data_IF_039845471221
#
_entry.id   IF_039845471221
#
_cell.length_a   1.000
_cell.length_b   1.000
_cell.length_c   1.000
_cell.angle_alpha   90.00
_cell.angle_beta   90.00
_cell.angle_gamma   90.00
#
_symmetry.space_group_name_H-M   'P 1'
#
loop_
_entity.id
_entity.type
_entity.pdbx_description
1 polymer ?
#
# COMPACT_ATOMS: atom_id res chain seq x y z
N UNK A 1 15.93 12.39 56.20
CA UNK A 1 15.28 12.32 55.30
C UNK A 1 14.99 13.20 53.64
N UNK A 2 15.52 14.76 53.99
CA UNK A 2 16.02 15.61 52.94
C UNK A 2 17.01 14.82 52.08
N UNK A 3 18.14 14.39 52.68
CA UNK A 3 19.24 13.66 51.43
C UNK A 3 18.95 12.60 51.07
N UNK A 4 18.14 11.58 51.58
CA UNK A 4 17.69 10.18 51.18
C UNK A 4 16.68 10.51 49.95
N UNK A 5 15.63 11.92 49.81
CA UNK A 5 14.82 12.21 48.73
C UNK A 5 15.47 12.58 47.55
N UNK A 6 16.23 13.29 47.86
CA UNK A 6 17.79 13.95 46.91
C UNK A 6 18.51 12.93 46.23
N UNK A 7 18.60 11.98 46.78
CA UNK A 7 19.60 10.84 46.69
C UNK A 7 18.95 9.62 45.84
N UNK A 8 17.41 9.58 46.14
CA UNK A 8 16.53 8.53 45.26
C UNK A 8 16.31 9.70 43.85
N UNK A 9 15.88 11.20 43.92
CA UNK A 9 15.51 11.34 42.55
C UNK A 9 16.89 11.61 41.89
N UNK A 10 17.56 11.68 42.08
CA UNK A 10 19.45 11.60 41.20
C UNK A 10 19.91 9.99 40.48
N UNK A 11 19.21 9.30 41.28
CA UNK A 11 18.89 7.25 40.87
C UNK A 11 18.24 7.47 39.64
N UNK A 12 17.51 7.85 39.96
CA UNK A 12 16.21 8.02 38.65
C UNK A 12 16.66 8.66 37.42
N UNK A 13 17.29 9.64 37.35
CA UNK A 13 18.03 10.27 36.39
C UNK A 13 19.09 9.79 35.47
N UNK A 14 19.11 8.46 36.51
CA UNK A 14 20.38 7.96 35.40
C UNK A 14 20.26 6.70 34.87
N UNK A 15 18.54 6.47 34.70
CA UNK A 15 17.93 5.54 34.22
C UNK A 15 17.15 6.05 32.89
N UNK A 16 17.37 7.32 32.31
CA UNK A 16 16.29 7.44 31.67
C UNK A 16 17.15 8.52 30.22
N UNK A 17 18.07 7.43 29.86
CA UNK A 17 19.01 7.61 28.99
C UNK A 17 17.99 6.91 28.00
N UNK A 18 17.74 5.85 27.37
CA UNK A 18 17.39 5.09 26.87
C UNK A 18 16.35 5.38 26.31
N UNK A 19 15.96 5.99 25.00
CA UNK A 19 15.23 6.90 23.93
C UNK A 19 14.29 5.20 23.55
N UNK A 20 13.21 4.69 23.78
CA UNK A 20 12.60 3.50 23.07
C UNK A 20 12.27 3.60 21.63
N UNK A 21 12.78 4.95 21.49
CA UNK A 21 12.48 5.15 20.08
C UNK A 21 13.76 6.17 19.17
N UNK A 22 14.70 5.87 19.94
CA UNK A 22 15.68 5.53 19.46
C UNK A 22 16.20 4.88 18.71
N UNK A 23 16.77 4.44 17.00
CA UNK A 23 17.34 3.55 16.38
C UNK A 23 18.74 2.95 16.61
N UNK A 24 18.68 1.98 17.06
CA UNK A 24 19.74 1.51 17.34
C UNK A 24 20.44 1.27 16.36
N UNK A 25 21.51 1.44 15.86
CA UNK A 25 22.63 1.18 14.62
C UNK A 25 22.59 0.08 14.61
N UNK A 26 21.55 -0.73 13.72
CA UNK A 26 22.16 -1.79 12.53
C UNK A 26 22.51 -2.08 11.46
N UNK A 27 23.84 -2.52 11.48
CA UNK A 27 24.67 -2.76 10.83
C UNK A 27 24.12 -3.92 9.35
N UNK A 28 22.56 -4.10 9.60
CA UNK A 28 22.37 -5.67 8.88
C UNK A 28 22.07 -5.22 7.46
N UNK A 29 23.27 -5.36 6.66
CA UNK A 29 22.83 -5.28 5.42
C UNK A 29 21.92 -6.59 4.39
N UNK A 30 21.05 -7.65 5.21
CA UNK A 30 19.90 -8.36 4.80
C UNK A 30 18.66 -8.13 5.27
N UNK A 31 18.15 -6.30 5.49
CA UNK A 31 16.87 -6.17 5.72
C UNK A 31 16.08 -6.15 4.33
N UNK A 32 15.86 -7.25 3.60
CA UNK A 32 15.54 -7.02 2.05
C UNK A 32 14.46 -5.70 2.38
N UNK A 33 14.62 -5.82 1.08
CA UNK A 33 14.08 -3.87 0.54
C UNK A 33 12.46 -4.08 0.61
N UNK A 34 11.89 -3.89 1.77
CA UNK A 34 10.32 -3.71 1.84
C UNK A 34 9.85 -3.14 1.43
N UNK A 35 10.21 -2.06 0.24
CA UNK A 35 10.35 -1.12 -0.64
C UNK A 35 10.39 -1.49 -1.45
N UNK A 36 9.64 -1.45 -2.95
CA UNK A 36 10.14 -2.00 -3.85
C UNK A 36 10.67 -0.34 -4.87
N UNK A 37 11.73 -0.55 -5.73
CA UNK A 37 12.14 0.78 -6.76
C UNK A 37 10.96 0.80 -7.33
N UNK A 38 10.33 2.15 -6.90
CA UNK A 38 8.68 2.51 -8.08
C UNK A 38 9.38 3.48 -9.55
N UNK A 39 10.58 3.40 -9.39
CA UNK A 39 10.77 3.92 -10.89
C UNK A 39 10.96 2.65 -11.71
N UNK A 40 10.74 1.36 -11.26
CA UNK A 40 10.40 -0.26 -12.27
C UNK A 40 9.19 0.09 -11.73
N UNK A 41 8.70 -1.29 -12.92
CA UNK A 41 7.16 -1.71 -12.74
C UNK A 41 7.15 -2.59 -11.84
N UNK A 42 8.04 -3.83 -11.45
CA UNK A 42 8.08 -4.58 -10.45
C UNK A 42 8.12 -3.38 -8.82
N UNK A 43 8.58 -2.58 -8.65
CA UNK A 43 8.45 -2.27 -7.51
C UNK A 43 7.44 -1.18 -7.14
N UNK A 44 6.71 -0.55 -8.48
CA UNK A 44 5.35 -0.03 -8.41
C UNK A 44 4.59 -1.03 -7.68
N UNK A 45 4.48 -2.42 -8.13
CA UNK A 45 3.57 -3.64 -7.59
C UNK A 45 3.75 -3.79 -6.28
N UNK A 46 5.29 -4.10 -6.03
CA UNK A 46 5.92 -4.09 -4.80
C UNK A 46 5.39 -2.96 -3.66
N UNK A 47 4.72 -1.86 -3.88
CA UNK A 47 4.68 -1.11 -3.28
C UNK A 47 3.20 -1.18 -2.87
N UNK A 48 2.62 -1.28 -3.99
CA UNK A 48 0.84 -2.00 -4.01
C UNK A 48 0.50 -2.56 -3.18
N UNK A 49 0.84 -3.73 -2.94
CA UNK A 49 0.85 -5.04 -2.53
C UNK A 49 1.35 -4.61 -0.66
N UNK A 50 2.47 -3.96 -0.61
CA UNK A 50 2.85 -3.60 0.67
C UNK A 50 1.52 -2.48 1.04
N UNK A 51 1.41 -1.68 0.56
CA UNK A 51 0.08 -0.66 0.88
C UNK A 51 -0.76 -1.46 1.52
N UNK A 52 -1.84 -2.40 0.76
CA UNK A 52 -2.74 -3.35 1.21
C UNK A 52 -2.22 -4.36 2.40
N UNK A 53 -1.54 -4.95 2.31
CA UNK A 53 -0.80 -5.95 3.40
C UNK A 53 -0.79 -5.27 5.08
N UNK A 54 0.11 -3.79 4.69
CA UNK A 54 0.62 -3.09 5.64
C UNK A 54 -0.86 -1.73 6.09
N UNK A 55 -1.32 -1.71 5.34
CA UNK A 55 -2.75 -1.11 5.37
C UNK A 55 -2.00 0.56 5.36
N UNK A 56 -1.07 1.15 4.51
CA UNK A 56 -0.38 2.18 4.48
C UNK A 56 -1.44 3.15 3.58
N UNK A 57 -1.88 4.05 4.02
CA UNK A 57 -2.52 5.07 2.74
C UNK A 57 -1.46 5.75 2.59
N UNK A 58 -0.58 5.88 3.15
CA UNK A 58 0.86 7.18 2.80
C UNK A 58 1.19 6.31 1.57
N UNK A 59 1.66 5.59 1.63
CA UNK A 59 2.11 4.50 0.50
C UNK A 59 1.15 4.55 -0.59
N UNK A 60 -0.13 4.00 -0.41
CA UNK A 60 -1.23 3.88 -1.07
C UNK A 60 -1.31 5.55 -1.86
N UNK A 61 -1.64 6.34 -1.28
CA UNK A 61 -1.51 7.51 -2.34
C UNK A 61 -0.33 8.04 -2.84
N UNK A 62 0.74 7.72 -2.99
CA UNK A 62 1.66 8.37 -3.70
C UNK A 62 2.02 7.76 -4.72
N UNK A 63 1.38 5.96 -4.79
CA UNK A 63 0.70 5.30 -6.46
C UNK A 63 -0.65 6.06 -6.74
N UNK A 64 -0.98 6.64 -6.27
CA UNK A 64 -2.18 7.14 -7.49
C UNK A 64 -1.45 8.68 -8.21
N UNK A 65 -1.80 8.78 -9.19
CA UNK A 65 -1.65 10.17 -10.04
C UNK A 65 -2.76 11.03 -9.86
N UNK A 66 -2.72 12.41 -9.91
CA UNK A 66 -3.81 13.35 -9.61
C UNK A 66 -4.64 13.27 -10.36
N UNK A 67 -4.61 12.74 -11.63
CA UNK A 67 -6.01 12.56 -12.62
C UNK A 67 -6.38 11.08 -12.27
N UNK A 68 -6.27 10.35 -11.33
CA UNK A 68 -6.29 8.85 -11.33
C UNK A 68 -7.98 8.24 -11.24
N UNK A 69 -8.08 7.42 -11.86
CA UNK A 69 -9.69 7.29 -12.08
C UNK A 69 -9.47 5.58 -11.88
N UNK A 70 -10.71 5.34 -10.91
CA UNK A 70 -11.10 3.49 -11.01
C UNK A 70 -12.31 3.56 -11.66
N UNK A 71 -12.80 2.18 -12.49
CA UNK A 71 -13.39 1.47 -13.08
C UNK A 71 -13.72 0.23 -12.34
N UNK A 72 -15.04 0.44 -12.20
CA UNK A 72 -15.59 -0.99 -11.56
C UNK A 72 -17.16 -1.59 -12.38
N UNK A 73 -17.52 -2.82 -12.23
CA UNK A 73 -18.63 -3.60 -12.18
C UNK A 73 -19.45 -3.23 -11.17
N UNK A 74 -20.58 -2.09 -11.07
CA UNK A 74 -21.54 -2.63 -9.90
C UNK A 74 -22.73 -3.42 -10.28
N UNK A 75 -22.41 -4.55 -9.87
CA UNK A 75 -23.84 -6.21 -9.82
C UNK A 75 -24.81 -5.61 -9.61
N UNK A 76 -25.27 -4.67 -8.50
CA UNK A 76 -26.02 -4.31 -7.82
C UNK A 76 -26.88 -3.58 -9.18
N UNK A 77 -26.61 -2.81 -9.42
CA UNK A 77 -26.94 -1.57 -9.93
C UNK A 77 -26.95 -1.68 -12.22
N UNK A 78 -25.62 -3.15 -12.23
CA UNK A 78 -26.21 -3.57 -13.89
C UNK A 78 -25.29 -3.06 -14.66
N UNK A 79 -24.44 -1.78 -14.29
CA UNK A 79 -23.59 -1.09 -14.90
C UNK A 79 -22.13 -0.70 -14.25
N UNK A 80 -21.52 -0.11 -15.27
CA UNK A 80 -19.40 0.23 -14.94
C UNK A 80 -19.46 1.42 -14.63
N UNK A 81 -19.89 1.54 -12.74
CA UNK A 81 -19.16 2.59 -12.08
C UNK A 81 -17.88 3.15 -12.11
N UNK A 82 -17.67 4.51 -11.56
CA UNK A 82 -16.07 4.81 -11.55
C UNK A 82 -16.18 5.70 -10.31
N UNK A 83 -15.11 5.69 -9.67
CA UNK A 83 -14.41 6.82 -8.20
C UNK A 83 -13.44 7.18 -9.33
N UNK A 84 -12.85 8.71 -8.30
CA UNK A 84 -12.29 9.40 -8.77
C UNK A 84 -10.99 8.99 -7.47
N UNK A 85 -10.16 9.59 -7.95
CA UNK A 85 -8.52 9.78 -6.87
C UNK A 85 -9.49 9.89 -5.66
N UNK A 86 -10.09 11.06 -4.98
CA UNK A 86 -10.51 11.07 -3.80
C UNK A 86 -11.68 10.10 -3.61
N UNK A 87 -12.48 9.66 -4.14
CA UNK A 87 -13.16 8.84 -3.53
C UNK A 87 -12.71 7.28 -3.02
N UNK A 88 -11.65 7.05 -4.31
CA UNK A 88 -10.98 5.75 -4.34
C UNK A 88 -9.62 5.64 -2.93
N UNK A 89 -9.18 6.84 -2.98
CA UNK A 89 -8.33 7.17 -2.02
C UNK A 89 -9.07 7.21 -0.31
N UNK A 90 -10.40 7.52 -0.10
CA UNK A 90 -11.07 7.61 0.78
C UNK A 90 -11.92 6.14 0.78
N UNK A 91 -12.71 5.24 -0.12
CA UNK A 91 -12.91 3.86 0.08
C UNK A 91 -11.84 3.21 0.70
N UNK A 92 -10.76 3.28 0.27
CA UNK A 92 -9.41 2.00 0.51
C UNK A 92 -9.50 2.39 2.09
N UNK A 93 -9.13 3.56 2.42
CA UNK A 93 -9.07 4.23 3.74
C UNK A 93 -9.68 3.60 4.64
N UNK A 94 -11.55 3.66 4.27
CA UNK A 94 -12.20 2.82 4.92
C UNK A 94 -12.04 1.39 5.30
N UNK A 95 -11.55 0.80 3.91
CA UNK A 95 -11.33 -0.30 4.04
C UNK A 95 -10.14 -0.95 4.93
N UNK A 96 -9.28 -0.12 4.83
CA UNK A 96 -8.03 -0.59 5.45
C UNK A 96 -8.32 -0.17 7.11
N UNK A 97 -9.07 0.55 7.28
CA UNK A 97 -9.56 1.07 9.38
C UNK A 97 -10.35 -0.70 9.67
N UNK A 98 -11.53 -1.35 8.34
CA UNK A 98 -12.10 -1.97 9.17
C UNK A 98 -11.88 -3.39 8.71
N UNK A 99 -10.95 -3.43 7.93
CA UNK A 99 -9.67 -4.81 7.73
C UNK A 99 -8.88 -4.95 9.07
N UNK A 100 -9.57 -6.45 9.24
CA UNK A 100 -8.31 -7.07 10.64
C UNK A 100 -6.87 -6.83 9.66
N UNK A 101 -7.11 -7.57 8.46
CA UNK A 101 -5.92 -8.12 7.55
C UNK A 101 -6.27 -7.82 6.28
N UNK A 102 -5.39 -7.48 5.30
CA UNK A 102 -5.48 -7.59 3.91
C UNK A 102 -4.12 -8.43 3.36
N UNK A 103 -4.77 -9.22 2.63
CA UNK A 103 -3.44 -10.05 1.95
C UNK A 103 -3.64 -10.07 0.23
N UNK A 104 -3.04 -8.94 -0.33
CA UNK A 104 -2.98 -9.07 -1.57
C UNK A 104 -1.62 -9.56 -2.24
N UNK A 105 -1.82 -10.79 -3.12
CA UNK A 105 -0.65 -11.05 -3.77
C UNK A 105 -0.80 -10.89 -5.86
N UNK A 106 -0.07 -10.05 -6.33
CA UNK A 106 0.02 -10.04 -7.71
C UNK A 106 0.52 -11.34 -8.31
N UNK A 107 -0.45 -12.16 -8.81
CA UNK A 107 -0.11 -13.18 -9.84
C UNK A 107 1.11 -12.58 -11.14
N UNK A 108 0.66 -13.52 -12.57
CA UNK A 108 1.78 -13.52 -14.06
C UNK A 108 0.81 -11.49 -14.24
N UNK A 109 1.94 -11.45 -14.90
CA UNK A 109 1.53 -10.21 -16.13
C UNK A 109 0.95 -10.99 -17.33
N UNK A 110 -0.24 -10.36 -17.36
CA UNK A 110 -0.96 -11.01 -18.94
C UNK A 110 -0.82 -10.30 -20.13
N UNK A 111 -0.54 -9.32 -19.96
CA UNK A 111 -0.23 -8.53 -20.90
C UNK A 111 0.49 -6.92 -20.66
N UNK A 112 1.40 -6.57 -21.19
CA UNK A 112 2.17 -5.50 -21.05
C UNK A 112 2.62 -5.04 -22.11
N UNK A 113 2.17 -3.52 -22.87
CA UNK A 113 2.38 -2.46 -23.64
C UNK A 113 2.60 -1.07 -23.22
N UNK A 114 3.25 -0.72 -23.95
CA UNK A 114 3.32 0.80 -23.62
C UNK A 114 5.27 0.88 -24.29
N UNK A 115 5.21 2.49 -23.96
CA UNK A 115 6.76 3.06 -24.03
C UNK A 115 7.49 3.55 -22.57
N UNK A 116 8.49 4.20 -22.55
CA UNK A 116 9.08 4.56 -21.39
C UNK A 116 8.19 5.52 -20.35
N UNK A 117 7.56 6.24 -21.27
CA UNK A 117 6.61 7.17 -20.21
C UNK A 117 5.13 7.04 -19.89
N UNK A 118 4.15 5.83 -20.55
CA UNK A 118 3.26 5.16 -20.05
C UNK A 118 3.21 3.55 -20.95
N UNK A 119 2.53 3.17 -19.59
CA UNK A 119 2.35 1.14 -20.33
C UNK A 119 1.48 1.07 -19.25
N UNK A 120 -0.16 0.30 -20.15
CA UNK A 120 -1.26 -0.56 -19.90
C UNK A 120 -0.68 -1.73 -19.74
N UNK A 121 -0.70 -2.31 -18.58
CA UNK A 121 -0.30 -3.99 -17.90
C UNK A 121 -1.53 -4.05 -17.20
N UNK A 122 -2.02 -5.43 -17.90
CA UNK A 122 -2.67 -6.38 -17.13
C UNK A 122 -2.28 -7.62 -16.07
N UNK A 123 -2.65 -7.38 -14.54
CA UNK A 123 -1.95 -8.55 -13.85
C UNK A 123 -3.22 -9.38 -13.24
N UNK A 124 -3.41 -10.19 -13.05
CA UNK A 124 -3.78 -10.97 -12.13
C UNK A 124 -3.58 -11.13 -10.71
N UNK A 125 -4.46 -10.86 -9.67
CA UNK A 125 -4.54 -11.01 -8.12
C UNK A 125 -5.05 -11.50 -7.94
N UNK A 126 -4.80 -11.88 -6.13
CA UNK A 126 -5.58 -12.49 -5.22
C UNK A 126 -5.88 -11.72 -4.34
N UNK A 127 -6.94 -11.33 -3.67
CA UNK A 127 -7.00 -10.58 -2.67
C UNK A 127 -8.19 -11.28 -1.29
N UNK A 128 -7.47 -11.17 -0.21
CA UNK A 128 -8.24 -11.65 0.88
C UNK A 128 -8.45 -10.86 1.64
N UNK A 129 -9.64 -10.26 1.90
CA UNK A 129 -9.75 -9.27 3.11
C UNK A 129 -10.14 -9.91 4.27
N UNK A 130 -9.80 -9.91 5.62
CA UNK A 130 -10.06 -10.85 6.96
C UNK A 130 -11.07 -9.22 7.54
N UNK A 131 -12.45 -9.60 8.21
CA UNK A 131 -13.00 -8.44 9.08
C UNK A 131 -12.78 -9.33 10.20
N UNK A 132 -13.18 -10.57 9.86
CA UNK A 132 -12.91 -11.69 11.87
C UNK A 132 -12.87 -12.89 11.25
N UNK A 133 -12.48 -13.59 12.34
CA UNK A 133 -11.87 -15.13 12.13
C UNK A 133 -13.45 -15.74 10.76
N UNK A 134 -14.61 -15.51 11.25
CA UNK A 134 -15.23 -16.04 10.31
C UNK A 134 -16.24 -15.32 9.36
N UNK A 135 -15.73 -13.78 9.12
CA UNK A 135 -15.89 -12.94 7.87
C UNK A 135 -14.59 -13.04 7.26
N UNK A 136 -14.02 -13.72 6.07
CA UNK A 136 -13.42 -13.63 5.26
C UNK A 136 -13.90 -13.17 4.07
N UNK A 137 -13.51 -12.22 2.83
CA UNK A 137 -14.26 -12.05 1.85
C UNK A 137 -12.68 -12.90 0.68
N UNK A 138 -12.86 -12.92 -0.13
CA UNK A 138 -11.61 -13.40 -0.88
C UNK A 138 -12.18 -12.85 -2.40
N UNK A 139 -11.26 -12.57 -3.16
CA UNK A 139 -11.12 -12.13 -4.66
C UNK A 139 -10.10 -12.41 -5.68
N UNK A 140 -10.92 -13.07 -6.86
CA UNK A 140 -10.15 -13.51 -7.90
C UNK A 140 -10.43 -12.69 -8.71
N UNK A 141 -9.16 -11.62 -9.56
CA UNK A 141 -9.61 -11.18 -10.79
C UNK A 141 -8.34 -10.71 -11.42
N UNK A 142 -8.38 -9.78 -12.78
CA UNK A 142 -7.53 -9.60 -13.12
C UNK A 142 -7.27 -7.64 -12.84
N UNK A 143 -6.53 -6.63 -12.59
CA UNK A 143 -6.52 -5.76 -12.85
C UNK A 143 -5.84 -4.51 -14.01
N UNK A 144 -6.38 -4.19 -14.71
CA UNK A 144 -6.16 -3.32 -15.96
C UNK A 144 -5.48 -1.71 -15.51
N UNK A 145 -4.59 -2.09 -15.15
CA UNK A 145 -3.71 -0.33 -14.98
C UNK A 145 -2.91 0.08 -16.20
N UNK A 146 -2.93 1.43 -16.39
CA UNK A 146 -2.34 2.32 -16.86
C UNK A 146 -1.65 3.43 -15.74
N UNK A 147 -0.13 3.19 -16.26
CA UNK A 147 0.88 3.74 -15.49
C UNK A 147 1.25 4.96 -16.66
N UNK A 148 1.82 5.90 -15.68
CA UNK A 148 2.71 6.73 -16.46
C UNK A 148 3.59 7.38 -15.31
N UNK A 149 4.69 8.49 -16.26
CA UNK A 149 5.59 9.08 -15.65
C UNK A 149 5.88 10.12 -16.38
N UNK A 150 6.58 11.72 -15.55
CA UNK A 150 6.58 12.77 -17.01
C UNK A 150 8.16 12.27 -17.42
N UNK A 151 8.71 11.87 -16.72
CA UNK A 151 10.02 11.35 -17.59
C UNK A 151 10.69 10.05 -17.15
N UNK A 152 11.95 9.19 -17.56
CA UNK A 152 12.48 8.03 -16.98
C UNK A 152 13.39 8.43 -15.52
N UNK A 153 13.43 9.38 -15.18
CA UNK A 153 13.95 9.57 -14.08
C UNK A 153 13.17 9.70 -12.78
N UNK A 154 11.53 10.29 -13.24
CA UNK A 154 10.54 10.65 -12.03
C UNK A 154 9.82 8.29 -11.89
N UNK A 155 9.17 8.28 -10.77
CA UNK A 155 8.93 7.63 -10.35
C UNK A 155 7.37 6.85 -11.16
N UNK A 156 6.80 5.57 -11.38
CA UNK A 156 5.63 5.31 -12.22
C UNK A 156 4.49 5.80 -11.44
N UNK A 157 2.85 6.54 -11.93
CA UNK A 157 2.02 6.87 -11.24
C UNK A 157 0.78 5.78 -12.04
N UNK A 158 -0.36 5.51 -10.81
CA UNK A 158 -1.37 4.96 -11.71
C UNK A 158 -2.04 6.38 -12.28
N UNK A 159 -2.28 6.30 -13.10
CA UNK A 159 -3.18 7.14 -13.23
C UNK A 159 -5.13 6.42 -13.94
N UNK A 160 -4.99 5.02 -14.54
CA UNK A 160 -6.25 4.01 -15.00
C UNK A 160 -6.25 2.98 -13.99
N UNK A 161 -7.15 2.29 -13.24
CA UNK A 161 -7.41 1.35 -13.15
C UNK A 161 -9.02 0.88 -13.41
N UNK A 162 -8.61 -0.15 -13.82
CA UNK A 162 -9.91 -1.01 -14.70
C UNK A 162 -10.12 -2.57 -14.11
N UNK A 163 -10.95 -2.82 -12.80
CA UNK A 163 -11.07 -3.70 -12.51
C UNK A 163 -12.58 -5.00 -12.87
N UNK A 164 -11.09 -5.92 -13.30
CA UNK A 164 -11.79 -7.01 -13.98
C UNK A 164 -12.22 -8.50 -13.26
N UNK A 165 -12.35 -7.93 -11.76
CA UNK A 165 -12.55 -9.09 -10.68
C UNK A 165 -13.95 -9.39 -10.56
N UNK A 166 -14.12 -10.69 -10.28
CA UNK A 166 -15.73 -11.34 -10.03
C UNK A 166 -15.23 -11.67 -8.53
N UNK A 167 -16.66 -11.10 -8.09
CA UNK A 167 -16.69 -11.13 -7.10
C UNK A 167 -18.38 -12.30 -6.45
#
# INVERSE_FOLDING_TARGET
>A
MKQIIIAAFFLIMMTACINPFSPAICLDENVGNIFGDQKTIDGFFKNFQYAYNFKDTITYRKLLDEKFVFYYRNYDAGFDASWTRTEDLFTTYRLFIAAKSLDLVWNDILYQNGDSLQVNIVRGFNLSITFSPSDIVRLYGKANFMLARKDTAEVWKLIKWVDESTY
#
